data_IF_116161010363
#
_entry.id   IF_116161010363
#
_cell.length_a   1.000
_cell.length_b   1.000
_cell.length_c   1.000
_cell.angle_alpha   90.00
_cell.angle_beta   90.00
_cell.angle_gamma   90.00
#
_symmetry.space_group_name_H-M   'P 1'
#
loop_
_entity.id
_entity.type
_entity.pdbx_description
1 polymer ?
#
# COMPACT_ATOMS: atom_id res chain seq x y z
N UNK A 1 19.26 23.00 -11.49
CA UNK A 1 18.99 22.56 -10.29
C UNK A 1 17.73 21.58 -9.96
N UNK A 2 17.07 21.31 -11.54
CA UNK A 2 16.21 20.03 -11.38
C UNK A 2 17.04 18.70 -12.60
N UNK A 3 16.32 17.92 -11.97
CA UNK A 3 16.58 17.24 -12.74
C UNK A 3 18.44 16.03 -12.19
N UNK A 4 19.46 16.58 -11.66
CA UNK A 4 20.26 16.52 -11.36
C UNK A 4 20.63 15.63 -9.85
N UNK A 5 19.45 15.82 -8.97
CA UNK A 5 19.09 14.79 -7.89
C UNK A 5 18.72 13.37 -8.31
N UNK A 6 17.82 13.55 -9.33
CA UNK A 6 17.34 12.19 -10.52
C UNK A 6 18.67 11.44 -11.09
N UNK A 7 19.72 12.32 -11.45
CA UNK A 7 20.48 11.72 -12.14
C UNK A 7 21.93 10.84 -11.05
N UNK A 8 21.57 11.74 -10.29
CA UNK A 8 22.79 11.24 -8.88
C UNK A 8 22.14 10.20 -8.16
N UNK A 9 20.67 9.59 -8.03
CA UNK A 9 20.03 8.74 -7.90
C UNK A 9 20.64 7.52 -8.53
N UNK A 10 19.99 7.62 -10.31
CA UNK A 10 20.24 6.69 -10.77
C UNK A 10 21.92 6.41 -11.21
N UNK A 11 23.03 7.12 -11.04
CA UNK A 11 23.83 6.55 -11.56
C UNK A 11 24.17 6.05 -10.00
N UNK A 12 23.79 6.42 -8.77
CA UNK A 12 24.18 5.55 -7.48
C UNK A 12 23.88 4.12 -7.29
N UNK A 13 22.35 3.62 -8.43
CA UNK A 13 21.68 2.67 -8.69
C UNK A 13 22.33 1.77 -9.62
N UNK A 14 23.05 2.30 -10.25
CA UNK A 14 24.45 1.67 -11.13
C UNK A 14 25.80 1.30 -10.61
N UNK A 15 25.69 2.05 -9.46
CA UNK A 15 27.62 1.33 -8.95
C UNK A 15 27.17 0.96 -7.98
N UNK A 16 28.33 -0.03 -7.42
CA UNK A 16 28.57 -1.10 -6.31
C UNK A 16 28.18 -0.63 -4.90
N UNK A 17 28.00 0.70 -4.70
CA UNK A 17 27.38 1.27 -3.57
C UNK A 17 26.11 0.98 -3.24
N UNK A 18 25.04 1.07 -4.05
CA UNK A 18 23.83 0.04 -4.42
C UNK A 18 23.55 -1.18 -3.92
N UNK A 19 24.51 -2.22 -4.39
CA UNK A 19 24.57 -3.93 -4.49
C UNK A 19 25.29 -3.91 -3.11
N UNK A 20 25.57 -2.73 -2.43
CA UNK A 20 25.96 -2.98 -0.95
C UNK A 20 24.69 -2.65 -0.13
N UNK A 21 23.98 -3.56 0.87
CA UNK A 21 23.33 -3.11 1.19
C UNK A 21 23.66 -1.96 2.33
N UNK A 22 22.56 -0.82 2.98
CA UNK A 22 22.95 0.01 3.90
C UNK A 22 22.94 -1.45 5.23
N UNK A 23 23.79 -1.55 6.33
CA UNK A 23 23.85 -2.11 7.57
C UNK A 23 22.53 -2.38 8.01
N UNK A 24 22.16 -3.49 8.19
CA UNK A 24 20.79 -4.23 8.41
C UNK A 24 20.82 -3.75 9.74
N UNK A 25 19.81 -2.56 10.51
CA UNK A 25 19.60 -1.79 11.57
C UNK A 25 19.48 -2.86 12.45
N UNK A 26 20.27 -3.02 13.83
CA UNK A 26 19.83 -4.02 14.95
C UNK A 26 18.99 -4.26 15.61
N UNK A 27 18.28 -5.46 14.67
CA UNK A 27 17.08 -5.91 15.37
C UNK A 27 17.45 -6.46 17.05
N UNK A 28 16.64 -5.64 17.78
CA UNK A 28 16.48 -5.90 19.46
C UNK A 28 15.42 -7.01 19.38
N UNK A 29 15.17 -8.03 19.67
CA UNK A 29 14.46 -9.04 19.95
C UNK A 29 14.28 -8.63 21.58
N UNK A 30 13.61 -8.05 21.94
CA UNK A 30 13.13 -7.98 23.18
C UNK A 30 12.05 -9.67 23.51
N UNK A 31 12.54 -10.04 23.95
CA UNK A 31 11.53 -11.14 24.75
C UNK A 31 10.67 -9.84 25.83
N UNK A 32 9.58 -9.68 25.61
CA UNK A 32 8.80 -8.77 26.63
C UNK A 32 7.93 -9.65 27.55
N UNK A 33 7.90 -8.75 28.40
CA UNK A 33 7.12 -9.90 29.64
C UNK A 33 5.63 -10.64 28.59
N UNK A 34 4.78 -11.27 29.38
CA UNK A 34 3.39 -11.92 29.06
C UNK A 34 3.14 -11.01 28.87
N UNK A 35 2.06 -10.50 27.40
CA UNK A 35 1.18 -9.82 27.63
C UNK A 35 -0.09 -10.29 28.66
N UNK A 36 -0.74 -9.25 29.10
CA UNK A 36 -1.52 -9.56 30.00
C UNK A 36 -2.46 -10.52 29.73
N UNK A 37 -3.11 -11.61 31.16
CA UNK A 37 -3.85 -12.87 30.77
C UNK A 37 -4.72 -12.56 29.81
N UNK A 38 -5.42 -11.68 29.57
CA UNK A 38 -6.42 -11.05 28.41
C UNK A 38 -5.93 -10.43 27.14
N UNK A 39 -5.15 -10.07 26.24
CA UNK A 39 -5.01 -9.19 25.49
C UNK A 39 -6.08 -8.61 24.95
N UNK A 40 -6.07 -7.20 25.24
CA UNK A 40 -7.09 -5.95 24.72
C UNK A 40 -7.42 -5.93 23.64
N UNK A 41 -6.72 -6.26 22.51
CA UNK A 41 -6.99 -6.59 20.79
C UNK A 41 -6.65 -8.05 20.63
N UNK A 42 -7.60 -8.17 19.93
CA UNK A 42 -7.31 -9.47 18.85
C UNK A 42 -6.43 -9.29 17.32
N UNK A 43 -6.00 -8.03 16.98
CA UNK A 43 -5.29 -7.92 16.04
C UNK A 43 -4.50 -6.89 15.82
N UNK A 44 -2.98 -6.93 15.44
CA UNK A 44 -2.72 -5.81 15.64
C UNK A 44 -1.89 -5.73 14.36
N UNK A 45 -2.54 -4.62 13.49
CA UNK A 45 -1.64 -4.26 11.67
C UNK A 45 -0.64 -3.18 12.03
N UNK A 46 0.25 -3.62 11.22
CA UNK A 46 1.74 -2.70 11.32
C UNK A 46 1.57 -2.09 9.92
N UNK A 47 1.24 -0.70 9.89
CA UNK A 47 1.23 0.28 8.81
C UNK A 47 -0.23 0.88 8.49
N UNK A 48 -0.52 1.80 8.61
CA UNK A 48 -1.86 2.34 8.53
C UNK A 48 -2.30 2.90 6.88
N UNK A 49 -1.01 3.01 6.22
CA UNK A 49 -1.64 3.63 4.50
C UNK A 49 -2.31 3.01 3.91
N UNK A 50 -2.34 1.49 4.05
CA UNK A 50 -2.96 0.32 3.30
C UNK A 50 -3.81 -0.37 4.29
N UNK A 51 -3.04 -0.91 4.96
CA UNK A 51 -3.32 -1.69 6.37
C UNK A 51 -4.46 -1.19 6.94
N UNK A 52 -4.91 0.22 6.72
CA UNK A 52 -6.39 0.54 7.77
C UNK A 52 -7.69 -0.22 6.64
N UNK A 53 -7.66 -0.61 5.61
CA UNK A 53 -8.38 -1.36 5.07
C UNK A 53 -8.21 -2.78 5.04
N UNK A 54 -7.85 -3.41 5.81
CA UNK A 54 -7.61 -4.62 6.48
C UNK A 54 -8.04 -4.81 8.22
N UNK A 55 -7.32 -3.49 8.68
CA UNK A 55 -7.66 -3.34 10.31
C UNK A 55 -9.26 -3.05 10.22
N UNK A 56 -10.13 -2.19 8.93
CA UNK A 56 -11.22 -1.77 8.81
C UNK A 56 -12.54 -2.95 8.18
N UNK A 57 -11.81 -3.50 7.81
CA UNK A 57 -12.49 -5.13 7.49
C UNK A 57 -12.63 -6.14 8.51
N UNK A 58 -11.61 -6.44 9.27
CA UNK A 58 -11.20 -7.30 10.99
C UNK A 58 -12.51 -6.51 11.97
N UNK A 59 -12.68 -5.10 12.20
CA UNK A 59 -13.31 -4.36 12.70
C UNK A 59 -14.61 -4.34 12.61
N UNK A 60 -15.34 -4.66 11.27
CA UNK A 60 -16.18 -4.31 10.82
C UNK A 60 -16.77 -6.35 11.28
N UNK A 61 -16.23 -7.13 11.21
CA UNK A 61 -16.29 -8.32 11.98
C UNK A 61 -16.27 -8.49 13.47
N UNK A 62 -16.07 -7.49 13.98
CA UNK A 62 -16.25 -7.42 15.59
C UNK A 62 -14.98 -7.39 16.40
N UNK A 63 -14.19 -7.56 15.54
CA UNK A 63 -12.97 -7.68 16.20
C UNK A 63 -11.79 -6.39 16.98
N UNK A 64 -11.07 -6.19 17.86
CA UNK A 64 -10.51 -5.55 18.41
C UNK A 64 -9.50 -5.30 17.96
N UNK A 65 -9.09 -4.28 16.63
CA UNK A 65 -7.97 -4.09 16.04
C UNK A 65 -7.18 -2.98 16.29
N UNK A 66 -5.87 -3.25 16.78
CA UNK A 66 -4.61 -2.13 16.87
C UNK A 66 -4.46 -1.80 15.85
N UNK A 67 -4.02 -0.58 15.36
CA UNK A 67 -3.03 -0.58 14.05
C UNK A 67 -1.69 0.62 14.45
N UNK A 68 -0.97 -0.25 13.94
CA UNK A 68 0.72 0.85 14.58
C UNK A 68 0.68 1.57 13.06
N UNK A 69 1.18 3.03 13.55
CA UNK A 69 1.81 3.85 12.31
C UNK A 69 2.69 4.11 12.38
N UNK A 70 3.90 4.38 11.52
CA UNK A 70 5.30 5.32 12.33
C UNK A 70 4.92 6.46 12.28
N UNK A 71 3.64 6.99 11.69
CA UNK A 71 3.66 9.10 11.66
C UNK A 71 1.77 9.03 12.16
N UNK A 72 1.22 9.82 12.00
CA UNK A 72 0.03 10.00 12.70
C UNK A 72 -0.66 9.59 11.26
N UNK A 73 -1.41 8.42 11.85
CA UNK A 73 -2.82 8.21 11.42
C UNK A 73 -3.65 8.92 10.79
N UNK A 74 -3.40 9.74 9.93
CA UNK A 74 -4.37 10.95 8.90
C UNK A 74 -4.36 10.40 7.41
N UNK A 75 -4.95 10.99 6.77
CA UNK A 75 -5.58 11.28 5.36
C UNK A 75 -4.35 11.41 4.71
N UNK A 76 -4.23 11.75 3.42
CA UNK A 76 -2.98 11.82 2.42
C UNK A 76 -3.21 13.05 1.45
N UNK A 77 -3.57 14.06 0.65
CA UNK A 77 -3.83 14.16 -0.01
C UNK A 77 -3.00 13.20 -1.72
N UNK A 78 -3.18 12.42 -1.97
CA UNK A 78 -2.76 11.13 -2.54
C UNK A 78 -3.89 10.31 -3.38
N UNK A 79 -3.36 10.62 -4.69
CA UNK A 79 -4.43 9.48 -5.83
C UNK A 79 -3.71 8.57 -6.01
N UNK A 80 -4.25 7.01 -5.70
CA UNK A 80 -4.15 5.94 -5.77
C UNK A 80 -5.13 5.20 -7.44
N UNK A 81 -4.21 4.20 -8.19
CA UNK A 81 -4.47 3.87 -9.08
C UNK A 81 -5.49 2.60 -8.51
N UNK A 82 -6.99 2.42 -8.29
CA UNK A 82 -7.48 1.20 -8.30
C UNK A 82 -8.65 0.49 -9.42
N UNK A 83 -8.66 -0.50 -9.14
CA UNK A 83 -10.24 -1.09 -10.08
C UNK A 83 -10.95 -1.08 -9.61
N UNK A 84 -12.10 -0.74 -10.29
CA UNK A 84 -13.93 -0.73 -9.89
C UNK A 84 -14.13 -1.76 -9.54
N UNK A 85 -13.60 -3.11 -9.83
CA UNK A 85 -13.62 -4.59 -9.07
C UNK A 85 -12.82 -4.87 -7.85
N UNK A 86 -12.04 -3.86 -7.77
CA UNK A 86 -11.31 -3.71 -6.11
C UNK A 86 -11.72 -2.76 -5.41
N UNK A 87 -12.30 -1.44 -5.86
CA UNK A 87 -13.10 -0.72 -5.20
C UNK A 87 -14.64 -1.18 -4.27
N UNK A 88 -15.04 -1.63 -5.61
CA UNK A 88 -16.52 -2.06 -5.37
C UNK A 88 -16.38 -3.09 -4.13
N UNK A 89 -15.37 -4.06 -4.13
CA UNK A 89 -14.86 -4.64 -2.72
C UNK A 89 -14.96 -4.71 -1.33
N UNK A 90 -14.46 -3.27 -1.43
CA UNK A 90 -14.34 -2.09 -0.07
C UNK A 90 -15.66 -2.01 0.54
N UNK A 91 -17.11 -1.82 -0.50
CA UNK A 91 -18.52 -1.69 -0.15
C UNK A 91 -19.03 -3.17 0.14
N UNK A 92 -18.53 -4.37 -0.84
CA UNK A 92 -19.13 -6.16 -0.33
C UNK A 92 -18.54 -5.87 0.99
N UNK A 93 -17.26 -5.35 1.58
CA UNK A 93 -17.28 -5.96 3.04
C UNK A 93 -17.13 -4.80 3.99
N UNK A 94 -18.16 -3.91 3.51
CA UNK A 94 -18.83 -3.10 4.04
C UNK A 94 -18.15 -1.92 5.30
N UNK A 95 -17.14 -1.76 4.34
CA UNK A 95 -15.64 -0.68 5.02
C UNK A 95 -16.30 0.52 4.66
N UNK A 96 -16.88 0.68 3.54
CA UNK A 96 -17.56 2.25 2.80
C UNK A 96 -18.96 1.65 2.29
N UNK A 97 -19.07 2.97 2.16
CA UNK A 97 -20.81 2.38 1.46
C UNK A 97 -20.25 3.19 -0.40
N UNK A 98 -21.62 2.05 -1.04
CA UNK A 98 -21.06 2.82 -2.85
C UNK A 98 -21.27 4.16 -2.72
N UNK A 99 -21.82 5.30 -1.80
CA UNK A 99 -21.95 6.58 -2.21
C UNK A 99 -20.68 7.25 -1.57
N UNK A 100 -20.06 6.31 -0.68
CA UNK A 100 -18.79 6.53 0.01
C UNK A 100 -17.27 6.72 -1.35
N UNK A 101 -17.71 5.55 -2.10
CA UNK A 101 -16.64 4.82 -3.07
C UNK A 101 -17.14 6.17 -4.62
N UNK A 102 -17.97 6.61 -4.53
CA UNK A 102 -18.34 7.67 -5.39
C UNK A 102 -18.02 9.18 -5.08
N UNK A 103 -17.79 9.05 -4.16
CA UNK A 103 -17.08 10.66 -3.44
C UNK A 103 -15.94 10.66 -3.40
N UNK A 104 -15.29 9.43 -3.32
CA UNK A 104 -13.51 9.44 -3.11
C UNK A 104 -13.18 9.44 -4.59
N UNK A 105 -13.72 8.59 -5.54
CA UNK A 105 -13.65 8.44 -6.73
C UNK A 105 -13.19 9.60 -7.46
N UNK A 106 -11.78 10.23 -7.87
CA UNK A 106 -12.01 11.56 -8.06
C UNK A 106 -11.16 11.56 -9.98
N UNK A 107 -10.90 10.40 -10.36
CA UNK A 107 -10.44 10.83 -11.93
C UNK A 107 -10.45 9.22 -12.50
N UNK A 108 -11.68 8.40 -13.58
CA UNK A 108 -11.39 8.17 -14.41
C UNK A 108 -10.72 7.84 -15.38
N UNK A 109 -10.39 6.57 -16.11
CA UNK A 109 -9.50 6.44 -17.25
C UNK A 109 -9.49 4.94 -17.65
N UNK A 110 -9.47 5.09 -19.02
CA UNK A 110 -9.51 3.48 -19.63
C UNK A 110 -8.43 3.16 -19.33
N UNK A 111 -8.88 1.43 -19.33
CA UNK A 111 -7.31 0.54 -19.07
C UNK A 111 -6.04 1.07 -19.65
N UNK A 112 -4.99 1.16 -19.24
CA UNK A 112 -3.81 1.56 -19.94
C UNK A 112 -3.15 0.23 -20.23
N UNK A 113 -2.98 0.29 -21.61
CA UNK A 113 -2.46 -1.21 -22.30
C UNK A 113 -0.58 -1.20 -22.04
N UNK A 114 0.15 -1.81 -21.28
CA UNK A 114 1.44 -1.98 -21.66
C UNK A 114 1.52 -3.04 -22.28
N UNK A 115 2.12 -3.07 -23.66
CA UNK A 115 3.07 -3.89 -24.16
C UNK A 115 4.78 -3.89 -24.17
N UNK A 116 5.00 -5.08 -24.16
CA UNK A 116 6.56 -5.14 -24.52
C UNK A 116 7.03 -6.15 -25.59
N UNK A 117 7.69 -5.09 -26.03
CA UNK A 117 8.42 -5.86 -28.09
C UNK A 117 9.92 -6.54 -27.36
N UNK A 118 10.00 -7.58 -27.85
CA UNK A 118 11.18 -8.06 -27.33
C UNK A 118 11.41 -8.94 -29.29
N UNK A 119 12.66 -8.96 -29.50
CA UNK A 119 12.95 -9.51 -31.05
C UNK A 119 12.07 -9.09 -32.27
N UNK A 120 10.98 -8.22 -32.19
CA UNK A 120 10.08 -8.03 -32.83
C UNK A 120 8.91 -8.90 -32.79
N UNK A 121 8.59 -9.54 -31.38
CA UNK A 121 7.15 -9.66 -31.05
C UNK A 121 6.37 -8.85 -30.07
N UNK A 122 5.49 -8.60 -30.29
CA UNK A 122 4.03 -7.56 -29.15
C UNK A 122 4.05 -8.64 -28.27
N UNK A 123 4.19 -8.50 -27.04
CA UNK A 123 3.39 -9.07 -25.91
C UNK A 123 2.29 -8.08 -25.22
N UNK A 124 1.29 -8.59 -25.50
CA UNK A 124 0.13 -7.78 -24.79
C UNK A 124 0.00 -7.69 -23.53
N UNK A 125 -0.18 -7.19 -22.13
CA UNK A 125 -0.63 -7.44 -21.02
C UNK A 125 -1.67 -6.41 -20.76
N UNK A 126 -3.15 -6.56 -20.78
CA UNK A 126 -3.97 -6.01 -20.30
C UNK A 126 -4.24 -5.56 -18.73
N UNK A 127 -3.20 -4.23 -18.31
CA UNK A 127 -3.07 -4.07 -16.86
C UNK A 127 -4.66 -2.69 -17.01
N UNK A 128 -4.94 -3.45 -15.70
CA UNK A 128 -5.88 -2.59 -14.44
C UNK A 128 -6.73 -1.65 -15.07
N UNK A 129 -7.82 -1.57 -14.78
CA UNK A 129 -9.07 -1.35 -15.28
C UNK A 129 -9.15 -0.15 -14.12
N UNK A 130 -8.59 1.44 -14.74
CA UNK A 130 -8.87 1.97 -13.22
C UNK A 130 -9.68 3.03 -13.25
N UNK A 131 -9.94 3.30 -11.72
CA UNK A 131 -11.31 4.91 -11.35
C UNK A 131 -10.31 5.52 -11.05
#
# INVERSE_FOLDING_TARGET
RGFEAADRAWSRVRSEAFTTPPATPPVTTKKGEKLGEEPEYDIVVCGGTLGIFVAAAMQVRGYKVAVVEQGKLVGRTQEWNISRKELDMLAELGILTPQQLDEVSVTEYNPQRVGFTADGEAFELDTIRGV
#
